data_IF_000251794257
#
_entry.id   IF_000251794257
#
_cell.length_a   1.000
_cell.length_b   1.000
_cell.length_c   1.000
_cell.angle_alpha   90.00
_cell.angle_beta   90.00
_cell.angle_gamma   90.00
#
_symmetry.space_group_name_H-M   'P 1'
#
loop_
_entity.id
_entity.type
_entity.pdbx_description
1 polymer ?
#
# COMPACT_ATOMS: atom_id res chain seq x y z
N UNK A 1 -3.17 37.07 -13.01
CA UNK A 1 -3.13 36.09 -13.66
C UNK A 1 -1.31 35.54 -13.88
N UNK A 2 -0.43 36.26 -13.36
CA UNK A 2 1.27 35.79 -13.46
C UNK A 2 1.55 35.32 -12.14
N UNK A 3 0.51 35.34 -11.24
CA UNK A 3 0.85 34.66 -9.99
C UNK A 3 0.61 33.71 -9.67
N UNK A 4 -0.54 33.35 -10.63
CA UNK A 4 -1.17 32.13 -11.16
C UNK A 4 0.04 31.48 -11.62
N UNK A 5 0.32 31.51 -12.58
CA UNK A 5 1.33 31.36 -13.84
C UNK A 5 2.74 30.46 -12.95
N UNK A 6 3.11 31.50 -11.79
CA UNK A 6 4.28 31.09 -11.12
C UNK A 6 3.64 30.24 -10.10
N UNK A 7 2.96 30.26 -9.43
CA UNK A 7 2.16 29.21 -8.58
C UNK A 7 1.99 27.90 -9.34
N UNK A 8 1.80 27.62 -10.04
CA UNK A 8 1.62 26.45 -11.40
C UNK A 8 3.15 25.95 -11.54
N UNK A 9 4.43 26.65 -11.67
CA UNK A 9 5.61 26.32 -11.74
C UNK A 9 6.30 25.91 -10.55
N UNK A 10 6.16 26.77 -9.92
CA UNK A 10 6.31 25.83 -8.40
C UNK A 10 5.79 25.12 -8.25
N UNK A 11 4.65 24.49 -8.18
CA UNK A 11 4.03 23.30 -7.98
C UNK A 11 4.23 22.01 -8.55
N UNK A 12 4.51 22.81 -9.98
CA UNK A 12 5.16 21.25 -10.71
C UNK A 12 6.40 20.66 -10.72
N UNK A 13 7.69 21.82 -10.07
CA UNK A 13 8.78 21.41 -9.80
C UNK A 13 8.50 20.78 -8.64
N UNK A 14 7.85 20.93 -7.26
CA UNK A 14 7.97 20.20 -5.99
C UNK A 14 7.26 18.75 -6.55
N UNK A 15 6.57 18.69 -7.21
CA UNK A 15 5.78 17.41 -7.24
C UNK A 15 6.85 16.33 -8.44
N UNK A 16 7.68 16.98 -9.41
CA UNK A 16 8.42 16.47 -10.08
C UNK A 16 9.69 16.13 -8.63
N UNK A 17 10.33 16.99 -8.01
CA UNK A 17 11.07 16.82 -7.21
C UNK A 17 10.83 15.60 -6.05
N UNK A 18 9.17 15.53 -5.70
CA UNK A 18 8.91 14.38 -5.14
C UNK A 18 8.42 12.80 -5.95
N UNK A 19 9.49 12.70 -7.40
CA UNK A 19 9.13 11.83 -8.20
C UNK A 19 7.78 11.36 -8.56
N UNK A 20 6.83 12.47 -8.67
CA UNK A 20 5.20 12.59 -9.43
C UNK A 20 5.42 12.07 -11.17
N UNK A 21 4.85 10.98 -11.36
CA UNK A 21 4.62 11.24 -12.64
C UNK A 21 4.30 12.46 -13.26
N UNK A 22 5.56 12.29 -14.21
CA UNK A 22 6.22 13.78 -15.12
C UNK A 22 4.45 14.25 -15.96
N UNK A 23 3.63 13.23 -16.70
CA UNK A 23 2.39 13.41 -17.45
C UNK A 23 1.37 13.71 -16.41
N UNK A 24 1.65 13.01 -15.22
CA UNK A 24 0.30 13.07 -14.47
C UNK A 24 0.76 14.99 -13.62
N UNK A 25 1.62 15.15 -13.65
CA UNK A 25 2.02 16.72 -12.75
C UNK A 25 1.71 17.30 -13.92
N UNK A 26 1.70 17.10 -15.56
CA UNK A 26 1.16 18.24 -16.04
C UNK A 26 -0.37 18.47 -16.48
N UNK A 27 -0.68 17.19 -16.26
CA UNK A 27 -2.16 17.27 -16.45
C UNK A 27 -2.79 17.82 -14.90
N UNK A 28 -2.32 17.52 -13.69
CA UNK A 28 -2.92 18.19 -12.57
C UNK A 28 -2.29 19.89 -12.54
N UNK A 29 -1.53 20.10 -12.80
CA UNK A 29 -0.86 21.66 -12.78
C UNK A 29 -1.32 22.70 -13.84
N UNK A 30 -1.73 21.70 -14.60
CA UNK A 30 -2.98 23.11 -15.97
C UNK A 30 -4.10 22.65 -15.18
N UNK A 31 -4.67 21.77 -14.99
CA UNK A 31 -6.32 21.79 -13.74
C UNK A 31 -6.38 23.03 -13.30
N UNK A 32 -5.54 23.04 -12.52
CA UNK A 32 -5.39 23.80 -10.87
C UNK A 32 -5.10 25.09 -11.84
N UNK A 33 -4.18 25.58 -12.76
CA UNK A 33 -4.23 26.91 -13.20
C UNK A 33 -5.23 27.40 -13.93
N UNK A 34 -6.17 26.25 -14.70
CA UNK A 34 -7.18 26.95 -15.62
C UNK A 34 -8.37 27.10 -14.18
N UNK A 35 -8.69 26.23 -13.16
CA UNK A 35 -9.59 26.63 -12.26
C UNK A 35 -9.06 28.03 -11.27
N UNK A 36 -8.02 28.15 -10.91
CA UNK A 36 -7.61 29.10 -10.24
C UNK A 36 -7.81 30.58 -11.15
N UNK A 37 -8.13 30.78 -12.70
CA UNK A 37 -8.28 31.31 -13.05
C UNK A 37 -9.78 31.89 -13.82
N UNK A 38 -10.75 30.36 -13.37
CA UNK A 38 -11.91 30.41 -13.95
C UNK A 38 -12.43 30.68 -12.32
N UNK A 39 -12.45 30.29 -11.16
CA UNK A 39 -13.03 30.12 -10.24
C UNK A 39 -12.56 31.50 -9.09
N UNK A 40 -13.63 32.36 -8.77
CA UNK A 40 -13.08 33.46 -7.47
C UNK A 40 -12.87 32.60 -6.41
N UNK A 41 -12.15 33.13 -5.64
CA UNK A 41 -12.43 32.98 -4.16
C UNK A 41 -13.05 33.21 -3.52
N UNK A 42 -13.71 32.29 -2.18
CA UNK A 42 -15.20 32.90 -1.44
C UNK A 42 -14.33 34.19 -0.63
N UNK A 43 -15.74 34.69 -0.61
CA UNK A 43 -15.20 36.19 0.27
C UNK A 43 -14.96 35.97 1.31
N UNK A 44 -14.01 36.51 1.70
CA UNK A 44 -12.89 36.57 2.95
C UNK A 44 -11.98 35.11 3.12
N UNK A 45 -11.85 34.27 1.96
CA UNK A 45 -10.56 33.38 1.41
C UNK A 45 -9.43 33.92 0.72
N UNK A 46 -8.29 33.85 1.21
CA UNK A 46 -7.03 34.61 0.92
C UNK A 46 -6.79 33.56 -0.48
N UNK A 47 -6.32 33.98 -1.51
CA UNK A 47 -6.12 33.45 -2.55
C UNK A 47 -5.10 31.76 -2.53
N UNK A 48 -4.24 32.11 -1.71
CA UNK A 48 -3.59 31.34 -1.00
C UNK A 48 -4.39 29.84 -0.64
N UNK A 49 -4.92 30.01 0.40
CA UNK A 49 -5.83 28.94 1.34
C UNK A 49 -6.74 28.58 -0.42
N UNK A 50 -7.15 29.07 -1.07
CA UNK A 50 -7.81 28.81 -2.11
C UNK A 50 -6.98 28.05 -3.14
N UNK A 51 -5.82 28.34 -3.46
CA UNK A 51 -5.04 27.59 -4.33
C UNK A 51 -4.58 25.78 -3.65
N UNK A 52 -4.43 26.27 -2.43
CA UNK A 52 -4.17 25.12 -1.55
C UNK A 52 -5.47 23.97 -1.48
N UNK A 53 -6.63 24.62 -1.33
CA UNK A 53 -7.51 23.39 -1.19
C UNK A 53 -7.83 23.19 -2.37
N UNK A 54 -7.77 23.88 -3.46
CA UNK A 54 -7.58 23.00 -5.13
C UNK A 54 -6.18 22.14 -5.26
N UNK A 55 -5.42 22.10 -4.86
CA UNK A 55 -4.34 20.96 -4.82
C UNK A 55 -4.90 20.07 -3.99
N UNK A 56 -5.31 20.24 -3.08
CA UNK A 56 -6.51 18.74 -2.03
C UNK A 56 -6.70 18.32 -2.29
N UNK A 57 -7.70 18.81 -3.04
CA UNK A 57 -9.29 18.31 -3.99
C UNK A 57 -8.62 17.62 -4.76
N UNK A 58 -7.54 17.98 -6.11
CA UNK A 58 -7.13 17.86 -6.93
C UNK A 58 -6.13 16.26 -6.74
N UNK A 59 -5.39 16.05 -5.73
CA UNK A 59 -5.14 15.31 -5.30
C UNK A 59 -5.89 14.54 -4.83
N UNK A 60 -6.81 14.56 -3.91
CA UNK A 60 -7.67 13.50 -3.06
C UNK A 60 -8.42 12.77 -4.62
N UNK A 61 -8.66 13.94 -5.64
CA UNK A 61 -9.69 12.82 -6.73
C UNK A 61 -8.49 11.73 -7.45
N UNK A 62 -7.23 12.34 -7.61
CA UNK A 62 -6.04 11.34 -8.16
C UNK A 62 -6.01 10.17 -7.28
N UNK A 63 -5.60 10.02 -6.12
CA UNK A 63 -5.53 8.99 -5.29
C UNK A 63 -7.20 8.05 -4.93
N UNK A 64 -8.08 8.66 -5.31
CA UNK A 64 -9.37 8.42 -5.47
C UNK A 64 -9.93 8.43 -4.17
N UNK A 65 -11.05 7.79 -3.46
CA UNK A 65 -11.99 8.10 -2.37
C UNK A 65 -11.00 6.86 -1.08
N UNK A 66 -11.43 7.31 -0.05
CA UNK A 66 -10.59 6.48 0.93
C UNK A 66 -11.69 4.97 0.77
N UNK A 67 -11.57 4.16 0.65
CA UNK A 67 -12.09 2.35 0.72
C UNK A 67 -11.89 1.80 2.22
N UNK A 68 -13.07 1.56 2.96
CA UNK A 68 -12.88 0.92 3.90
C UNK A 68 -12.89 -0.65 3.25
N UNK A 69 -11.65 -1.21 3.68
CA UNK A 69 -11.11 -2.51 3.71
C UNK A 69 -12.11 -3.45 4.57
N UNK A 70 -13.06 -3.73 4.20
CA UNK A 70 -13.73 -4.59 5.54
C UNK A 70 -13.19 -6.20 4.71
N UNK A 71 -12.83 -7.00 6.45
CA UNK A 71 -11.95 -7.98 6.49
C UNK A 71 -13.12 -8.86 6.26
N UNK A 72 -13.22 -9.82 4.97
CA UNK A 72 -14.15 -11.13 4.53
C UNK A 72 -13.50 -12.15 4.38
N UNK A 73 -14.22 -13.47 4.18
CA UNK A 73 -13.56 -14.39 3.54
C UNK A 73 -12.65 -14.10 2.16
N UNK A 74 -11.14 -14.21 2.77
CA UNK A 74 -10.62 -13.13 1.34
C UNK A 74 -9.14 -13.72 2.09
N UNK A 75 -8.32 -13.41 0.80
CA UNK A 75 -7.23 -13.80 1.07
C UNK A 75 -6.18 -12.37 0.27
N UNK A 76 -5.25 -12.03 1.37
CA UNK A 76 -4.76 -10.53 1.09
C UNK A 76 -3.12 -10.74 0.88
N UNK A 77 -2.93 -10.18 0.24
CA UNK A 77 -1.36 -10.80 -0.80
C UNK A 77 -0.70 -9.35 -0.30
N UNK A 78 0.83 -8.96 0.23
CA UNK A 78 1.76 -8.10 1.09
C UNK A 78 2.86 -8.03 -0.31
N UNK A 79 2.39 -6.63 -1.12
CA UNK A 79 3.84 -6.81 -1.71
C UNK A 79 3.91 -5.32 -1.63
N UNK A 80 5.84 -5.22 -1.94
CA UNK A 80 6.23 -4.17 -2.21
C UNK A 80 7.51 -4.31 -2.06
N UNK A 81 8.60 -3.01 -2.43
CA UNK A 81 10.00 -2.82 -2.28
C UNK A 81 10.65 -3.60 -0.77
N UNK A 82 12.01 -3.98 -0.78
CA UNK A 82 12.72 -4.18 0.53
C UNK A 82 12.56 -3.01 1.12
N UNK A 83 12.70 -3.37 2.75
CA UNK A 83 12.63 -2.26 3.45
C UNK A 83 11.57 -1.26 3.79
N UNK A 84 10.01 -1.91 2.92
CA UNK A 84 9.25 -0.98 2.64
C UNK A 84 8.15 -1.23 4.35
N UNK A 85 8.37 -2.41 4.74
CA UNK A 85 7.40 -2.33 5.95
C UNK A 85 6.48 -3.51 5.67
N UNK A 86 6.61 -4.39 4.88
CA UNK A 86 5.38 -5.57 4.68
C UNK A 86 5.20 -6.28 6.02
N UNK A 87 6.25 -6.75 6.14
CA UNK A 87 6.49 -7.92 7.42
C UNK A 87 5.03 -6.97 8.42
N UNK A 88 5.85 -6.11 9.28
CA UNK A 88 5.17 -5.02 10.28
C UNK A 88 3.83 -4.83 10.02
N UNK A 89 3.64 -4.38 8.60
CA UNK A 89 2.32 -3.87 8.71
C UNK A 89 1.60 -5.15 7.98
N UNK A 90 1.88 -6.26 8.25
CA UNK A 90 1.32 -7.85 8.30
C UNK A 90 0.64 -7.89 9.29
N UNK A 91 1.74 -8.09 10.40
CA UNK A 91 1.68 -7.98 11.20
C UNK A 91 0.37 -6.91 12.26
N UNK A 92 0.58 -5.83 12.02
CA UNK A 92 -0.13 -4.72 12.27
C UNK A 92 -1.24 -4.65 12.01
N UNK A 93 -1.71 -5.04 10.39
CA UNK A 93 -3.23 -5.09 9.89
C UNK A 93 -4.07 -6.69 10.55
N UNK A 94 -3.20 -7.19 10.52
CA UNK A 94 -3.78 -8.90 11.10
C UNK A 94 -4.13 -8.43 12.53
N UNK A 95 -3.49 -7.79 13.61
CA UNK A 95 -4.02 -7.98 14.87
C UNK A 95 -4.79 -6.61 14.52
N UNK A 96 -4.82 -5.35 14.11
CA UNK A 96 -6.04 -4.45 14.27
C UNK A 96 -7.13 -5.33 13.75
N UNK A 97 -7.67 -6.13 12.66
CA UNK A 97 -8.70 -6.93 11.98
C UNK A 97 -9.73 -7.48 12.91
N UNK A 98 -8.56 -8.07 13.67
CA UNK A 98 -8.95 -9.29 14.55
C UNK A 98 -9.49 -8.18 15.93
N UNK A 99 -8.56 -7.48 16.13
CA UNK A 99 -9.19 -6.84 17.37
C UNK A 99 -10.68 -5.42 17.36
N UNK A 100 -10.64 -5.03 16.02
CA UNK A 100 -11.36 -3.80 15.45
C UNK A 100 -12.29 -4.93 14.79
N UNK A 101 -12.48 -5.80 14.17
CA UNK A 101 -13.54 -6.70 13.48
C UNK A 101 -14.02 -7.96 14.23
N UNK A 102 -13.56 -8.50 14.81
CA UNK A 102 -13.55 -9.72 15.66
C UNK A 102 -13.55 -10.65 14.26
N UNK A 103 -12.89 -10.48 13.65
CA UNK A 103 -12.70 -11.53 12.51
C UNK A 103 -11.46 -12.51 12.58
N UNK A 104 -11.61 -14.00 12.79
CA UNK A 104 -10.40 -14.62 12.33
C UNK A 104 -9.24 -14.33 11.41
N UNK A 105 -8.34 -14.14 11.59
CA UNK A 105 -6.82 -13.84 10.31
C UNK A 105 -5.83 -15.37 11.16
N UNK A 106 -5.77 -15.44 9.53
CA UNK A 106 -4.22 -15.85 9.57
C UNK A 106 -3.38 -15.50 8.51
N UNK A 107 -1.86 -15.88 9.26
CA UNK A 107 -0.74 -15.06 8.19
C UNK A 107 -0.05 -16.30 7.84
N UNK A 108 0.21 -15.96 6.45
CA UNK A 108 1.18 -17.32 5.81
C UNK A 108 2.43 -16.37 5.53
N UNK A 109 3.69 -16.87 6.56
CA UNK A 109 5.03 -16.44 5.88
C UNK A 109 5.60 -16.97 4.57
N UNK A 110 5.70 -16.71 3.66
CA UNK A 110 6.37 -16.62 2.15
C UNK A 110 7.54 -16.02 2.04
N UNK A 111 7.94 -15.37 2.37
CA UNK A 111 9.45 -14.58 2.36
C UNK A 111 10.51 -15.56 2.40
N UNK A 112 10.90 -16.20 1.43
CA UNK A 112 12.10 -17.42 1.65
C UNK A 112 13.66 -16.97 1.33
N UNK A 113 13.65 -15.70 1.47
CA UNK A 113 14.90 -15.01 0.91
C UNK A 113 15.41 -14.12 2.27
N UNK A 114 15.03 -13.95 3.37
CA UNK A 114 15.22 -13.57 4.48
C UNK A 114 15.23 -14.23 5.39
N UNK A 115 16.13 -15.01 5.22
CA UNK A 115 16.65 -15.35 6.93
C UNK A 115 16.08 -15.12 8.28
N UNK A 116 15.11 -16.10 9.01
CA UNK A 116 14.91 -15.18 10.08
C UNK A 116 13.06 -14.41 10.05
N UNK A 117 12.57 -14.55 8.40
CA UNK A 117 11.28 -14.11 8.13
C UNK A 117 10.10 -14.22 9.26
N UNK A 118 10.24 -15.81 9.35
CA UNK A 118 8.93 -16.54 10.21
C UNK A 118 9.12 -16.33 11.46
N UNK A 119 10.36 -16.51 12.07
CA UNK A 119 10.78 -16.24 13.44
C UNK A 119 10.35 -14.71 13.84
N UNK A 120 10.92 -13.39 12.82
CA UNK A 120 10.31 -12.52 13.34
C UNK A 120 8.93 -12.56 13.11
N UNK A 121 8.21 -12.44 11.92
CA UNK A 121 6.81 -12.27 11.97
C UNK A 121 5.91 -13.10 13.25
N UNK A 122 6.30 -14.13 13.75
CA UNK A 122 6.02 -15.31 14.56
C UNK A 122 6.05 -14.52 16.34
N UNK A 123 7.42 -13.97 16.46
CA UNK A 123 7.56 -13.07 17.26
C UNK A 123 6.89 -11.50 17.24
N UNK A 124 6.34 -11.07 16.27
CA UNK A 124 5.48 -9.66 16.13
C UNK A 124 3.94 -10.46 16.71
N UNK A 125 3.71 -11.15 16.33
CA UNK A 125 2.15 -11.82 16.57
C UNK A 125 2.26 -12.81 17.75
N UNK A 126 3.01 -12.73 18.41
CA UNK A 126 3.14 -13.84 20.04
C UNK A 126 1.99 -13.13 21.09
N UNK A 127 1.24 -13.97 21.49
CA UNK A 127 0.18 -14.01 22.29
C UNK A 127 -1.11 -13.27 21.62
N UNK A 128 -0.86 -12.84 20.35
CA UNK A 128 -2.33 -12.56 19.83
C UNK A 128 -3.53 -13.09 19.30
N UNK A 129 -3.29 -14.64 19.64
CA UNK A 129 -4.07 -15.78 18.89
C UNK A 129 -4.40 -16.01 17.28
N UNK A 130 -3.32 -15.36 16.77
CA UNK A 130 -3.46 -15.11 15.58
C UNK A 130 -2.45 -16.23 14.95
N UNK A 131 -2.88 -16.93 13.81
CA UNK A 131 -2.03 -18.39 13.47
C UNK A 131 -1.11 -17.82 12.54
N UNK A 132 0.44 -18.35 12.57
CA UNK A 132 1.59 -17.98 11.42
C UNK A 132 1.77 -19.54 11.19
N UNK A 133 1.52 -19.33 9.33
CA UNK A 133 2.20 -20.76 9.22
C UNK A 133 3.26 -20.19 8.22
N UNK A 134 4.23 -20.92 7.78
CA UNK A 134 5.77 -20.91 7.01
C UNK A 134 6.43 -21.97 7.14
N UNK A 135 7.55 -22.54 6.32
CA UNK A 135 8.49 -23.51 6.43
C UNK A 135 9.82 -22.34 6.56
N UNK A 136 10.38 -23.01 7.38
CA UNK A 136 11.91 -22.91 8.13
C UNK A 136 13.04 -22.72 6.98
N UNK A 137 12.90 -23.85 6.17
CA UNK A 137 13.85 -24.18 5.26
C UNK A 137 13.01 -24.32 3.56
N UNK A 138 11.93 -23.94 3.75
CA UNK A 138 11.63 -23.69 2.19
C UNK A 138 11.96 -22.51 1.33
N UNK A 139 12.05 -23.20 0.29
CA UNK A 139 12.68 -22.36 -0.88
C UNK A 139 11.89 -21.73 -2.24
N UNK A 140 10.63 -22.31 -2.13
CA UNK A 140 9.69 -22.12 -2.93
C UNK A 140 8.66 -21.66 -2.06
N UNK A 141 8.17 -19.90 -2.59
CA UNK A 141 6.97 -19.24 -2.02
C UNK A 141 5.84 -19.71 -2.12
N UNK A 142 5.58 -20.20 -3.32
CA UNK A 142 4.19 -20.84 -4.16
C UNK A 142 3.96 -21.90 -3.51
N UNK A 143 4.87 -23.19 -3.17
CA UNK A 143 4.45 -24.17 -2.66
C UNK A 143 4.12 -23.98 -1.34
N UNK A 144 5.02 -22.95 -0.15
CA UNK A 144 4.79 -22.27 1.31
C UNK A 144 3.47 -21.74 1.41
N UNK A 145 2.84 -21.01 0.52
CA UNK A 145 1.30 -20.73 0.49
C UNK A 145 0.20 -21.55 -0.07
N UNK A 146 0.29 -22.33 -1.02
CA UNK A 146 -0.50 -23.14 -1.40
C UNK A 146 -0.69 -24.50 0.42
N UNK A 147 0.75 -24.85 0.67
CA UNK A 147 0.77 -25.91 1.68
C UNK A 147 0.02 -25.06 2.97
N UNK A 148 0.18 -23.86 3.44
CA UNK A 148 -0.21 -22.44 3.93
C UNK A 148 -1.89 -22.65 4.44
N UNK A 149 -2.54 -22.19 2.93
CA UNK A 149 -3.61 -22.80 2.85
C UNK A 149 -4.58 -23.91 3.08
N UNK A 150 -3.89 -24.61 2.83
CA UNK A 150 -4.40 -25.99 3.50
C UNK A 150 -4.33 -26.17 5.00
N UNK A 151 -3.12 -25.70 5.42
CA UNK A 151 -2.96 -25.96 6.81
C UNK A 151 -3.55 -24.72 8.38
N UNK A 152 -3.51 -24.00 7.82
CA UNK A 152 -4.16 -22.69 8.68
C UNK A 152 -5.56 -23.65 8.57
N UNK A 153 -5.53 -23.04 9.31
CA UNK A 153 -7.12 -23.16 10.61
C UNK A 153 -8.57 -22.51 9.91
N UNK A 154 -9.67 -22.49 9.92
CA UNK A 154 -10.67 -21.92 9.27
C UNK A 154 -10.34 -19.63 9.46
N UNK A 155 -10.20 -19.60 8.70
CA UNK A 155 -9.62 -17.92 9.25
C UNK A 155 -10.80 -16.99 8.05
N UNK A 156 -11.11 -15.92 8.73
CA UNK A 156 -12.18 -15.47 7.83
C UNK A 156 -11.10 -14.05 6.97
N UNK A 157 -9.83 -13.97 6.96
CA UNK A 157 -8.86 -13.71 6.46
C UNK A 157 -7.48 -14.03 6.74
N UNK A 158 -6.78 -14.39 5.47
CA UNK A 158 -5.57 -15.00 5.26
C UNK A 158 -4.82 -14.27 4.68
N UNK A 159 -3.74 -13.53 5.80
CA UNK A 159 -2.52 -12.26 4.80
C UNK A 159 -1.25 -13.44 4.97
N UNK A 160 -0.87 -12.61 3.68
CA UNK A 160 0.19 -13.70 2.72
C UNK A 160 1.48 -12.22 2.91
N UNK A 161 2.50 -12.99 3.65
CA UNK A 161 3.44 -11.50 3.63
C UNK A 161 5.15 -12.22 2.81
N UNK A 162 4.94 -11.36 1.54
CA UNK A 162 6.02 -12.07 0.24
C UNK A 162 7.21 -11.17 0.90
N UNK A 163 8.49 -12.03 0.35
CA UNK A 163 9.77 -11.44 -0.01
C UNK A 163 9.49 -9.80 -0.41
N UNK A 164 10.67 -9.14 -0.52
CA UNK A 164 10.94 -7.50 -1.04
C UNK A 164 11.78 -7.56 -2.01
N UNK A 165 11.87 -7.13 -3.01
CA UNK A 165 12.96 -6.90 -3.53
C UNK A 165 12.86 -5.65 -4.27
N UNK A 166 14.18 -5.58 -5.47
CA UNK A 166 14.52 -4.31 -6.41
C UNK A 166 13.63 -4.75 -7.40
N UNK A 167 12.73 -3.22 -7.83
CA UNK A 167 11.89 -3.02 -8.95
C UNK A 167 12.21 -3.62 -10.36
N UNK A 168 13.42 -4.28 -10.15
CA UNK A 168 14.34 -4.52 -11.63
C UNK A 168 14.18 -6.39 -11.41
N UNK A 169 13.76 -6.80 -10.50
CA UNK A 169 14.24 -8.38 -10.29
C UNK A 169 12.93 -8.86 -10.84
N UNK A 170 12.69 -9.21 -12.29
CA UNK A 170 12.51 -10.38 -13.21
C UNK A 170 11.73 -11.74 -11.90
N UNK A 171 13.07 -12.27 -11.56
CA UNK A 171 12.44 -13.61 -11.38
C UNK A 171 11.54 -13.53 -9.69
N UNK A 172 11.49 -12.00 -9.09
CA UNK A 172 10.42 -11.93 -7.62
C UNK A 172 9.03 -11.42 -8.33
N UNK A 173 8.58 -10.96 -9.62
CA UNK A 173 7.94 -10.61 -10.39
C UNK A 173 6.93 -12.24 -10.75
N UNK A 174 7.89 -13.01 -11.50
CA UNK A 174 6.99 -14.67 -11.67
C UNK A 174 6.89 -15.01 -10.44
N UNK A 175 7.82 -14.85 -9.22
CA UNK A 175 7.13 -15.41 -8.04
C UNK A 175 5.69 -15.02 -7.40
N UNK A 176 5.74 -13.33 -7.77
CA UNK A 176 4.14 -12.93 -6.89
C UNK A 176 3.13 -13.61 -7.99
N UNK A 177 3.46 -13.41 -9.36
CA UNK A 177 2.38 -14.28 -10.38
C UNK A 177 2.03 -15.62 -9.96
N UNK A 178 2.78 -16.30 -9.90
CA UNK A 178 2.54 -17.92 -9.20
C UNK A 178 1.69 -17.94 -7.64
N UNK A 179 2.19 -17.16 -6.97
CA UNK A 179 1.66 -16.91 -5.68
C UNK A 179 0.10 -16.08 -6.06
N UNK A 180 -0.31 -15.52 -7.05
CA UNK A 180 -1.48 -14.38 -7.22
C UNK A 180 -2.24 -15.64 -8.01
N UNK A 181 -1.79 -16.51 -8.51
CA UNK A 181 -2.60 -17.58 -9.50
C UNK A 181 -3.15 -18.97 -8.50
N UNK A 182 -2.28 -19.09 -7.10
CA UNK A 182 -3.21 -20.18 -6.17
C UNK A 182 -4.80 -19.62 -5.78
#
# INVERSE_FOLDING_TARGET
EEAVKEFARSLRRSLLEADFNVRQTKDLTERIQRRLLEDEPRPGLKLETHAMNMVYAELVRILGPAREIRPHNQTVLMVGLYGQGKTTTTAKVAEWWRRRHGVKVAVIEADVHRPGALAQLSQLLDGSGIEVYGEKDGTDAAAIVKNGLRKVGPADVVIIDTAGRDSLDNDLKDELLDIAEI
#
